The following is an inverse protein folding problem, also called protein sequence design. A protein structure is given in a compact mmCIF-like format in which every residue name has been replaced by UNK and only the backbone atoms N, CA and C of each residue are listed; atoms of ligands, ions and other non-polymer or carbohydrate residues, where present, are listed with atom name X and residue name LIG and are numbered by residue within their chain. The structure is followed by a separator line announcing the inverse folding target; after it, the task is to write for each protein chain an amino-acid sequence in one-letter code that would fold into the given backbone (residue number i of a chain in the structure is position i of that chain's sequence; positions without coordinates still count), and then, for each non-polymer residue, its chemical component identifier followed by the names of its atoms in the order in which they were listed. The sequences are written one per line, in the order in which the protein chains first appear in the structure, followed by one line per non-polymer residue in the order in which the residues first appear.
data_IF_961702229836
#
_entry.id   IF_961702229836
#
_cell.length_a   1.000
_cell.length_b   1.000
_cell.length_c   1.000
_cell.angle_alpha   90.00
_cell.angle_beta   90.00
_cell.angle_gamma   90.00
#
_symmetry.space_group_name_H-M   'P 1'
#
loop_
_entity.id
_entity.type
_entity.pdbx_description
1 polymer ?
#
# COMPACT_ATOMS: atom_id res chain seq x y z
N UNK A 1 -9.21 25.42 -4.96
CA UNK A 1 -10.64 24.23 -5.62
C UNK A 1 -11.28 24.13 -5.00
N UNK A 2 -12.92 23.71 -5.24
CA UNK A 2 -14.07 23.08 -4.39
C UNK A 2 -14.06 21.91 -4.69
N UNK A 3 -14.19 20.67 -3.58
CA UNK A 3 -14.19 19.04 -3.95
C UNK A 3 -14.75 18.55 -3.40
N UNK A 4 -15.49 17.46 -3.70
CA UNK A 4 -15.88 16.29 -2.60
C UNK A 4 -15.69 15.22 -2.60
N UNK A 5 -15.33 14.76 -0.69
CA UNK A 5 -14.46 13.79 -0.74
C UNK A 5 -15.66 12.70 -0.18
N UNK A 6 -15.71 11.46 -0.41
CA UNK A 6 -16.77 10.45 -0.01
C UNK A 6 -15.86 9.47 0.99
N UNK A 7 -15.94 8.76 2.05
CA UNK A 7 -15.01 8.38 2.80
C UNK A 7 -14.11 8.92 3.79
N UNK A 8 -14.45 8.85 4.84
CA UNK A 8 -13.54 9.65 6.16
C UNK A 8 -13.02 8.83 7.32
N UNK A 9 -11.90 7.66 6.72
CA UNK A 9 -11.26 6.66 7.16
C UNK A 9 -10.34 7.87 7.33
N UNK A 10 -9.42 7.22 8.17
CA UNK A 10 -7.54 7.53 8.42
C UNK A 10 -7.18 8.58 7.29
N UNK A 11 -6.81 7.64 6.03
CA UNK A 11 -6.30 8.42 5.16
C UNK A 11 -7.19 9.43 4.52
N UNK A 12 -8.62 9.60 3.70
CA UNK A 12 -9.25 10.38 3.44
C UNK A 12 -9.82 11.59 4.22
N UNK A 13 -9.67 11.74 5.70
CA UNK A 13 -9.72 12.70 6.64
C UNK A 13 -8.12 13.35 6.56
N UNK A 14 -7.00 12.54 6.45
CA UNK A 14 -6.01 13.42 6.45
C UNK A 14 -5.70 14.06 5.06
N UNK A 15 -6.19 13.30 3.88
CA UNK A 15 -5.96 13.96 2.64
C UNK A 15 -6.87 15.54 2.22
N UNK A 16 -8.48 15.67 3.20
CA UNK A 16 -8.71 16.41 3.84
C UNK A 16 -8.22 17.31 4.57
N UNK A 17 -7.93 17.49 5.69
CA UNK A 17 -7.11 18.45 6.12
C UNK A 17 -6.05 19.19 5.55
N UNK A 18 -5.24 18.15 5.04
CA UNK A 18 -4.01 18.52 4.18
C UNK A 18 -4.50 19.78 2.66
N UNK A 19 -5.40 19.51 2.29
CA UNK A 19 -6.16 20.20 1.35
C UNK A 19 -7.25 21.54 2.12
N UNK A 20 -7.68 21.45 2.54
CA UNK A 20 -7.80 23.04 3.49
C UNK A 20 -6.98 23.08 4.02
N UNK A 21 -5.44 22.92 4.72
CA UNK A 21 -4.58 23.26 4.99
C UNK A 21 -3.97 24.56 3.90
N UNK A 22 -3.78 24.28 2.51
CA UNK A 22 -3.94 24.53 1.51
C UNK A 22 -5.09 25.67 0.96
N UNK A 23 -6.22 25.79 1.34
CA UNK A 23 -7.23 26.58 1.25
C UNK A 23 -8.12 26.23 -0.12
N UNK A 24 -8.40 24.82 0.06
CA UNK A 24 -9.51 23.79 -1.04
C UNK A 24 -10.79 24.10 0.03
N UNK A 25 -11.77 24.30 -0.58
CA UNK A 25 -12.64 24.24 -0.08
C UNK A 25 -13.17 22.40 -0.24
N UNK A 26 -13.54 21.97 0.94
CA UNK A 26 -13.79 20.64 0.93
C UNK A 26 -15.10 20.22 0.88
N UNK A 27 -15.99 19.45 0.40
CA UNK A 27 -17.15 19.08 1.09
C UNK A 27 -17.20 17.29 1.32
N UNK A 28 -17.49 16.92 2.72
CA UNK A 28 -17.09 15.70 3.07
C UNK A 28 -18.68 14.98 3.24
N UNK A 29 -18.58 13.67 3.04
CA UNK A 29 -19.50 12.66 3.64
C UNK A 29 -18.93 11.55 3.72
N UNK A 30 -19.82 10.68 5.12
CA UNK A 30 -19.24 9.41 5.18
C UNK A 30 -20.85 8.88 6.19
N UNK A 31 -21.07 7.47 5.83
CA UNK A 31 -21.92 6.48 7.11
C UNK A 31 -21.89 7.03 8.10
N UNK A 32 -20.64 7.36 8.68
CA UNK A 32 -20.47 7.65 9.80
C UNK A 32 -20.46 9.21 10.05
N UNK A 33 -21.76 9.71 10.72
CA UNK A 33 -22.00 11.16 11.10
C UNK A 33 -21.01 11.66 12.03
N UNK A 34 -19.57 10.73 12.61
CA UNK A 34 -19.10 11.13 13.67
C UNK A 34 -17.99 12.00 12.58
N UNK A 35 -17.44 10.94 11.52
CA UNK A 35 -16.74 11.28 10.61
C UNK A 35 -16.57 12.65 10.07
N UNK A 36 -17.78 12.64 9.85
CA UNK A 36 -18.35 13.91 8.91
C UNK A 36 -18.33 15.13 10.04
N UNK A 37 -18.89 15.13 11.20
CA UNK A 37 -19.08 16.44 12.45
C UNK A 37 -17.20 16.93 12.77
N UNK A 38 -16.44 15.33 12.56
CA UNK A 38 -14.86 16.13 13.41
C UNK A 38 -14.33 16.58 12.11
N UNK A 39 -14.70 16.56 10.60
CA UNK A 39 -13.83 17.48 9.73
C UNK A 39 -14.90 18.74 9.17
N UNK A 40 -16.08 19.04 9.64
CA UNK A 40 -16.98 20.00 9.65
C UNK A 40 -16.47 20.79 10.55
N UNK A 41 -16.00 20.36 11.79
CA UNK A 41 -15.19 21.21 13.46
C UNK A 41 -13.71 21.14 12.56
N UNK A 42 -13.10 21.04 11.54
CA UNK A 42 -11.58 21.59 11.09
C UNK A 42 -11.81 22.19 9.80
N UNK A 43 -13.35 22.78 9.27
CA UNK A 43 -13.12 23.74 7.89
C UNK A 43 -13.86 23.18 7.16
N UNK A 44 -14.19 21.77 6.85
CA UNK A 44 -14.87 21.38 5.59
C UNK A 44 -16.30 21.98 5.96
N UNK A 45 -16.79 21.49 4.61
CA UNK A 45 -18.45 21.15 4.64
C UNK A 45 -18.64 19.90 4.69
N UNK A 46 -19.44 19.90 5.93
CA UNK A 46 -20.20 18.43 6.10
C UNK A 46 -21.15 18.21 5.08
N UNK A 47 -21.79 17.16 4.78
CA UNK A 47 -22.88 16.77 4.03
C UNK A 47 -23.51 15.65 4.92
N UNK A 48 -24.73 15.05 4.62
CA UNK A 48 -25.25 14.52 5.25
C UNK A 48 -26.05 13.49 4.48
N UNK A 49 -25.93 13.29 3.01
CA UNK A 49 -26.35 12.57 2.13
C UNK A 49 -24.68 12.96 0.88
N UNK A 50 -24.80 11.93 -0.17
CA UNK A 50 -24.25 12.08 -1.70
C UNK A 50 -25.45 13.20 -2.18
N UNK A 51 -26.13 13.27 -2.20
CA UNK A 51 -26.92 14.35 -2.78
C UNK A 51 -26.79 16.01 -2.33
N UNK A 52 -26.79 16.13 -1.23
CA UNK A 52 -26.00 17.22 -0.74
C UNK A 52 -24.75 17.57 -0.75
N UNK A 53 -24.03 16.97 -0.77
CA UNK A 53 -22.50 16.66 -1.25
C UNK A 53 -22.40 17.38 -2.75
N UNK A 54 -23.20 16.45 -3.64
CA UNK A 54 -22.95 16.68 -5.03
C UNK A 54 -23.48 18.46 -5.60
N UNK A 55 -24.77 18.46 -4.60
CA UNK A 55 -25.54 19.96 -4.50
C UNK A 55 -24.70 21.29 -4.55
N UNK A 56 -24.08 20.97 -3.14
CA UNK A 56 -22.79 21.97 -2.75
C UNK A 56 -21.39 21.67 -3.68
N UNK A 57 -21.33 21.66 -4.92
CA UNK A 57 -20.21 21.66 -5.78
C UNK A 57 -20.77 22.28 -6.99
N UNK A 58 -19.85 23.05 -7.22
CA UNK A 58 -20.05 23.71 -8.80
C UNK A 58 -19.35 23.05 -9.97
N UNK A 59 -20.15 22.93 -11.05
CA UNK A 59 -19.63 21.98 -12.40
C UNK A 59 -18.60 22.91 -12.90
N UNK A 60 -17.15 21.52 -13.80
CA UNK A 60 -18.15 20.65 -13.47
C UNK A 60 -17.10 20.03 -11.80
N UNK A 61 -17.80 18.93 -11.55
CA UNK A 61 -17.32 18.51 -10.35
C UNK A 61 -16.43 17.83 -10.20
N UNK A 62 -15.98 17.58 -8.94
CA UNK A 62 -14.84 17.07 -8.72
C UNK A 62 -15.39 16.25 -7.37
N UNK A 63 -15.21 14.75 -7.44
CA UNK A 63 -15.46 13.52 -6.16
C UNK A 63 -14.74 12.94 -5.81
N UNK A 64 -13.98 13.05 -4.80
CA UNK A 64 -12.38 11.99 -5.23
C UNK A 64 -13.57 11.09 -3.65
N UNK A 65 -13.54 9.35 -3.53
CA UNK A 65 -13.78 8.18 -3.31
C UNK A 65 -12.46 7.69 -2.62
N UNK A 66 -12.46 7.50 -1.13
CA UNK A 66 -11.57 7.06 -0.35
C UNK A 66 -12.37 5.59 0.54
N UNK A 67 -12.96 5.14 -0.06
CA UNK A 67 -13.74 3.89 0.73
C UNK A 67 -12.92 2.41 0.15
N UNK A 68 -13.16 1.73 0.98
CA UNK A 68 -12.43 0.47 0.44
C UNK A 68 -13.38 -0.18 -0.68
N UNK A 69 -12.43 -1.05 -1.28
CA UNK A 69 -12.43 -1.42 -3.04
C UNK A 69 -14.06 -2.33 -3.00
N UNK A 70 -14.60 -2.87 -2.22
CA UNK A 70 -15.40 -3.78 -2.22
C UNK A 70 -17.07 -2.38 -2.85
N UNK A 71 -16.74 -0.96 -2.14
CA UNK A 71 -17.65 -0.32 -1.23
C UNK A 71 -17.78 1.17 -2.65
N UNK A 72 -16.72 0.70 -4.09
CA UNK A 72 -16.45 1.78 -4.92
C UNK A 72 -18.09 1.27 -5.94
N UNK A 73 -18.17 0.65 -6.21
CA UNK A 73 -19.44 0.42 -7.09
C UNK A 73 -20.77 0.62 -6.61
N UNK A 74 -21.32 0.39 -5.60
CA UNK A 74 -22.51 1.06 -5.02
C UNK A 74 -22.29 2.38 -4.43
N UNK A 75 -21.04 3.00 -4.39
CA UNK A 75 -20.69 4.24 -4.14
C UNK A 75 -21.26 5.39 -5.76
N UNK A 76 -20.63 4.68 -6.48
CA UNK A 76 -20.83 4.98 -7.88
C UNK A 76 -22.10 5.09 -8.80
N UNK A 77 -22.46 4.23 -7.86
CA UNK A 77 -23.93 3.98 -8.18
C UNK A 77 -25.62 4.53 -7.65
N UNK A 78 -24.83 5.46 -6.32
CA UNK A 78 -25.34 6.27 -6.26
C UNK A 78 -25.01 7.85 -6.77
N UNK A 79 -23.86 7.67 -6.70
CA UNK A 79 -23.55 9.13 -7.63
C UNK A 79 -24.08 9.64 -9.07
N UNK A 80 -24.24 8.63 -10.09
CA UNK A 80 -24.32 8.46 -10.91
C UNK A 80 -25.20 9.21 -12.08
N UNK A 81 -26.45 9.23 -11.00
CA UNK A 81 -27.72 10.08 -11.20
C UNK A 81 -27.74 11.32 -10.63
N UNK A 82 -26.88 11.44 -9.73
CA UNK A 82 -26.60 13.15 -9.16
C UNK A 82 -25.58 13.91 -10.17
N UNK A 83 -24.26 13.38 -11.25
CA UNK A 83 -23.77 13.97 -11.53
C UNK A 83 -23.88 14.52 -13.24
N UNK A 84 -23.95 15.75 -14.08
CA UNK A 84 -23.60 15.83 -14.94
C UNK A 84 -22.52 15.91 -16.22
N UNK A 85 -22.66 15.30 -17.16
CA UNK A 85 -21.43 15.04 -17.87
C UNK A 85 -20.30 16.44 -17.99
N UNK A 86 -19.42 15.83 -18.22
CA UNK A 86 -17.68 16.08 -17.65
C UNK A 86 -17.96 16.18 -16.21
N UNK A 87 -18.69 16.32 -15.73
CA UNK A 87 -17.99 15.80 -14.25
C UNK A 87 -16.77 14.86 -13.79
N UNK A 88 -16.00 14.37 -12.82
CA UNK A 88 -15.00 13.88 -12.55
C UNK A 88 -15.30 13.31 -11.14
N UNK A 89 -14.96 11.98 -11.74
CA UNK A 89 -14.87 10.97 -10.20
C UNK A 89 -13.77 10.51 -10.09
N UNK A 90 -13.26 10.64 -8.71
CA UNK A 90 -11.83 9.84 -8.54
C UNK A 90 -11.68 9.09 -7.66
N UNK A 91 -11.46 7.72 -7.93
CA UNK A 91 -11.08 6.63 -6.96
C UNK A 91 -9.81 6.47 -6.44
N UNK A 92 -9.58 7.04 -5.24
CA UNK A 92 -8.32 6.87 -4.64
C UNK A 92 -7.85 5.74 -3.49
N UNK A 93 -8.86 5.02 -3.99
CA UNK A 93 -8.62 3.47 -2.85
C UNK A 93 -7.50 2.56 -3.62
N UNK A 94 -7.79 1.42 -3.02
CA UNK A 94 -6.78 0.38 -3.38
C UNK A 94 -7.54 -0.73 -4.39
N UNK A 95 -8.25 -0.02 -5.54
CA UNK A 95 -8.97 -1.05 -6.41
C UNK A 95 -8.01 -1.86 -7.22
N UNK A 96 -8.62 -2.50 -7.73
CA UNK A 96 -7.63 -3.75 -9.01
C UNK A 96 -8.19 -2.71 -10.64
N UNK A 97 -7.04 -2.36 -10.75
CA UNK A 97 -7.22 -1.74 -12.20
C UNK A 97 -7.93 -2.36 -13.34
N UNK A 98 -8.84 -3.45 -13.24
CA UNK A 98 -9.12 -4.04 -14.15
C UNK A 98 -10.95 -3.38 -14.02
N UNK A 99 -11.03 -3.38 -12.72
CA UNK A 99 -12.28 -2.96 -12.08
C UNK A 99 -12.34 -0.97 -12.46
N UNK A 100 -11.43 -0.68 -12.33
CA UNK A 100 -11.27 1.02 -13.29
C UNK A 100 -11.33 0.95 -14.40
N UNK A 101 -11.10 -0.01 -15.27
CA UNK A 101 -11.31 -0.30 -17.00
C UNK A 101 -12.60 -0.27 -17.30
N UNK A 102 -13.56 -0.85 -16.12
CA UNK A 102 -14.79 -1.08 -16.62
C UNK A 102 -15.57 -0.20 -15.91
N UNK A 103 -15.34 0.31 -15.30
CA UNK A 103 -15.85 1.54 -14.56
C UNK A 103 -15.78 2.70 -15.73
N UNK A 104 -14.34 3.52 -15.72
CA UNK A 104 -13.95 4.24 -16.53
C UNK A 104 -15.61 3.59 -18.10
N UNK A 105 -15.24 2.68 -18.68
CA UNK A 105 -16.39 2.46 -20.00
C UNK A 105 -18.17 2.45 -19.54
N UNK A 106 -18.36 2.41 -18.37
CA UNK A 106 -19.51 2.08 -18.07
C UNK A 106 -20.28 3.96 -17.58
N UNK A 107 -18.71 4.76 -16.90
CA UNK A 107 -19.35 6.15 -17.16
C UNK A 107 -19.41 6.88 -17.84
N UNK A 108 -18.23 6.52 -18.68
CA UNK A 108 -18.06 6.90 -20.40
C UNK A 108 -19.59 6.99 -21.19
N UNK A 109 -20.35 6.26 -21.23
CA UNK A 109 -21.30 6.25 -21.85
C UNK A 109 -22.65 7.71 -21.17
N UNK A 110 -22.25 7.89 -19.87
CA UNK A 110 -23.11 9.11 -19.16
C UNK A 110 -22.42 10.23 -19.54
N UNK A 111 -21.22 10.22 -20.27
CA UNK A 111 -20.37 11.29 -20.54
C UNK A 111 -19.87 11.66 -18.87
N UNK A 112 -19.28 11.37 -17.64
CA UNK A 112 -19.12 11.39 -16.73
C UNK A 112 -17.61 10.93 -17.16
N UNK A 113 -16.77 11.61 -16.62
CA UNK A 113 -14.87 11.11 -16.69
C UNK A 113 -14.16 10.68 -15.28
N UNK A 114 -13.63 9.54 -15.25
CA UNK A 114 -13.02 9.05 -13.94
C UNK A 114 -11.88 8.55 -14.25
N UNK A 115 -11.60 8.93 -12.84
CA UNK A 115 -9.80 8.70 -12.54
C UNK A 115 -9.68 7.50 -11.69
N UNK A 116 -8.47 6.96 -11.52
CA UNK A 116 -7.66 5.96 -10.78
C UNK A 116 -6.14 6.52 -10.43
N UNK A 117 -6.49 6.70 -9.11
CA UNK A 117 -5.58 7.28 -8.29
C UNK A 117 -4.69 6.51 -7.25
N UNK A 118 -3.25 6.02 -7.56
CA UNK A 118 -3.27 4.92 -6.66
C UNK A 118 -2.24 5.93 -5.80
N UNK A 119 -2.39 6.04 -4.14
CA UNK A 119 -2.12 6.57 -3.20
C UNK A 119 -1.31 5.92 -2.46
N UNK A 120 0.08 6.71 -2.06
CA UNK A 120 0.42 6.02 -1.05
C UNK A 120 1.34 7.03 -0.42
N UNK A 121 2.10 6.42 0.92
CA UNK A 121 2.83 7.87 2.21
C UNK A 121 1.66 7.08 3.40
N UNK A 122 1.05 6.72 3.11
CA UNK A 122 0.18 6.11 4.62
C UNK A 122 -0.41 7.35 5.51
N UNK A 123 -0.31 7.18 6.97
CA UNK A 123 -0.71 8.42 7.98
C UNK A 123 0.28 9.50 7.87
N UNK A 124 1.54 8.97 7.33
CA UNK A 124 2.48 10.38 7.63
C UNK A 124 2.31 11.46 6.70
N UNK A 125 1.87 11.14 5.28
CA UNK A 125 1.31 11.59 4.06
C UNK A 125 0.27 13.17 4.67
N UNK A 126 -0.09 12.87 5.62
CA UNK A 126 -0.52 14.72 6.21
C UNK A 126 0.51 15.67 6.10
N UNK A 127 2.10 15.45 6.64
CA UNK A 127 2.38 15.94 6.67
C UNK A 127 3.51 16.32 5.52
N UNK A 128 3.94 15.05 5.19
CA UNK A 128 4.89 15.01 3.85
C UNK A 128 3.88 15.23 2.44
N UNK A 129 3.05 14.82 2.74
CA UNK A 129 2.52 14.18 1.33
C UNK A 129 2.28 13.27 0.91
N UNK A 130 1.67 12.88 0.09
CA UNK A 130 1.26 11.40 -1.00
C UNK A 130 1.74 11.54 -2.16
N UNK A 131 2.57 9.85 -2.18
CA UNK A 131 2.72 9.78 -3.50
C UNK A 131 1.81 9.20 -4.66
N UNK A 132 1.13 10.40 -5.28
CA UNK A 132 0.19 10.19 -6.44
C UNK A 132 0.17 9.56 -7.61
N UNK A 133 -0.62 8.32 -8.15
CA UNK A 133 -0.08 7.56 -9.23
C UNK A 133 -1.61 7.51 -9.90
N UNK A 134 -1.86 8.72 -11.36
CA UNK A 134 -2.64 9.21 -11.82
C UNK A 134 -3.27 8.27 -12.76
N UNK A 135 -4.46 7.64 -13.25
CA UNK A 135 -4.74 6.72 -14.41
C UNK A 135 -5.97 7.70 -14.98
N UNK A 136 -6.02 7.59 -16.25
CA UNK A 136 -7.36 8.06 -16.64
C UNK A 136 -7.07 9.73 -17.63
N UNK A 137 -8.14 9.56 -18.59
CA UNK A 137 -8.31 11.03 -19.58
C UNK A 137 -7.33 12.30 -18.88
N UNK A 138 -6.75 12.49 -19.49
CA UNK A 138 -5.72 13.89 -19.83
C UNK A 138 -6.84 15.44 -19.17
N UNK A 139 -7.96 15.23 -20.04
CA UNK A 139 -8.60 16.49 -20.06
C UNK A 139 -9.81 16.64 -17.85
N UNK A 140 -9.24 14.93 -17.88
CA UNK A 140 -9.88 14.97 -16.48
C UNK A 140 -8.93 15.16 -15.38
N UNK A 141 -7.79 14.69 -15.28
CA UNK A 141 -6.44 14.83 -14.87
C UNK A 141 -6.18 16.21 -14.66
N UNK A 142 -5.93 17.03 -15.99
CA UNK A 142 -5.85 18.76 -16.05
C UNK A 142 -6.59 19.26 -14.76
N UNK A 143 -8.17 18.83 -15.22
CA UNK A 143 -8.72 19.77 -14.31
C UNK A 143 -8.72 19.21 -12.06
N UNK A 144 -8.09 18.44 -12.10
CA UNK A 144 -8.05 17.62 -10.84
C UNK A 144 -6.82 17.87 -10.55
N UNK A 145 -5.52 18.27 -11.20
CA UNK A 145 -4.36 18.63 -11.00
C UNK A 145 -4.31 19.45 -9.85
N UNK A 146 -5.04 20.44 -9.31
CA UNK A 146 -4.85 21.16 -8.15
C UNK A 146 -4.48 20.61 -7.29
N UNK A 147 -5.40 19.53 -6.72
CA UNK A 147 -5.70 18.54 -5.83
C UNK A 147 -4.31 17.51 -5.89
N UNK A 148 -3.73 17.24 -6.69
CA UNK A 148 -2.94 16.34 -6.57
C UNK A 148 -1.56 17.45 -6.25
N UNK A 149 -1.48 18.25 -6.93
CA UNK A 149 -0.37 19.28 -6.56
C UNK A 149 -0.19 19.56 -5.29
N UNK A 150 -1.57 19.51 -4.40
CA UNK A 150 -1.33 20.42 -3.15
C UNK A 150 -1.03 18.64 -2.21
N UNK A 151 -1.61 17.86 -2.69
CA UNK A 151 -1.53 16.47 -1.81
C UNK A 151 -0.74 15.85 -1.99
N UNK A 152 0.79 15.93 -3.02
CA UNK A 152 2.06 15.17 -3.43
C UNK A 152 3.01 16.53 -2.05
N UNK A 153 4.17 15.16 -2.24
CA UNK A 153 5.16 15.96 -1.29
C UNK A 153 5.57 17.78 -1.65
N UNK A 154 5.71 17.58 -2.95
CA UNK A 154 6.18 18.88 -3.57
C UNK A 154 7.67 18.64 -3.50
N UNK A 155 8.65 20.12 -4.08
CA UNK A 155 10.08 20.12 -3.61
C UNK A 155 10.62 19.71 -4.54
N UNK A 156 10.47 18.65 -5.50
CA UNK A 156 11.68 17.90 -6.08
C UNK A 156 12.22 18.81 -7.39
N UNK A 157 13.55 18.88 -7.80
CA UNK A 157 13.79 18.97 -8.66
C UNK A 157 14.21 18.25 -9.60
N UNK A 158 13.22 18.74 -11.11
CA UNK A 158 13.21 17.54 -12.31
C UNK A 158 14.40 17.47 -13.17
N UNK A 159 15.13 16.37 -13.27
CA UNK A 159 16.53 16.02 -13.96
C UNK A 159 15.87 17.30 -15.76
N UNK A 160 17.44 18.07 -15.84
CA UNK A 160 17.41 18.83 -16.82
C UNK A 160 17.17 17.91 -18.00
N UNK A 161 16.39 18.18 -19.22
CA UNK A 161 15.44 17.25 -20.36
C UNK A 161 14.76 16.29 -19.86
N UNK A 162 14.33 16.09 -18.91
CA UNK A 162 13.54 15.03 -18.29
C UNK A 162 12.14 14.80 -19.95
N UNK A 163 11.49 13.61 -19.73
CA UNK A 163 10.61 13.66 -20.14
C UNK A 163 9.34 14.31 -20.00
N UNK A 164 7.99 14.41 -20.86
CA UNK A 164 6.88 14.82 -20.52
C UNK A 164 6.35 14.76 -18.80
N UNK A 165 6.03 15.59 -18.22
CA UNK A 165 5.49 15.27 -16.75
C UNK A 165 6.53 15.26 -15.36
N UNK A 166 7.71 14.94 -16.21
CA UNK A 166 9.41 15.31 -15.11
C UNK A 166 9.25 15.81 -14.43
N UNK A 167 8.43 17.67 -14.25
CA UNK A 167 8.30 18.65 -12.69
C UNK A 167 6.96 17.89 -11.65
N UNK A 168 5.89 17.11 -12.38
CA UNK A 168 4.76 16.74 -11.45
C UNK A 168 5.53 15.42 -10.66
N UNK A 169 6.04 14.37 -11.65
CA UNK A 169 7.28 13.13 -10.96
C UNK A 169 7.92 13.68 -9.56
N UNK A 170 8.60 15.24 -10.28
CA UNK A 170 9.70 15.31 -8.87
C UNK A 170 9.21 15.99 -7.70
N UNK A 171 7.74 16.70 -8.21
CA UNK A 171 6.73 16.90 -7.10
C UNK A 171 5.97 15.50 -6.23
N UNK A 172 6.15 14.51 -6.80
CA UNK A 172 5.50 12.77 -6.27
C UNK A 172 3.96 13.16 -7.03
N UNK A 173 3.67 13.09 -7.93
CA UNK A 173 2.44 12.89 -8.61
C UNK A 173 2.89 12.77 -10.36
N UNK A 174 2.26 11.54 -10.36
CA UNK A 174 2.13 11.14 -12.09
C UNK A 174 0.88 11.00 -12.83
N UNK A 175 0.89 11.59 -13.94
CA UNK A 175 -0.51 10.79 -15.05
C UNK A 175 0.32 9.68 -15.65
N UNK A 176 0.48 8.59 -15.22
CA UNK A 176 0.66 7.32 -15.16
C UNK A 176 -0.01 6.60 -16.73
N UNK A 177 -1.51 7.29 -17.16
CA UNK A 177 -1.52 6.48 -18.63
C UNK A 177 -3.46 6.60 -18.40
N UNK A 178 -3.74 6.29 -19.57
CA UNK A 178 -5.32 5.74 -19.63
C UNK A 178 -5.55 4.93 -18.10
N UNK A 179 -7.06 4.93 -18.32
CA UNK A 179 -7.41 4.75 -17.01
C UNK A 179 -6.99 3.18 -16.39
N UNK A 180 -7.05 2.95 -15.75
CA UNK A 180 -6.09 1.70 -15.04
C UNK A 180 -5.12 1.53 -14.42
N UNK A 181 -4.13 2.54 -15.19
CA UNK A 181 -2.62 3.02 -15.23
C UNK A 181 -2.44 3.43 -13.63
N UNK A 182 -2.97 4.12 -13.41
CA UNK A 182 -2.38 4.62 -11.58
C UNK A 182 -3.18 3.38 -10.71
N UNK A 183 -3.91 3.01 -10.65
CA UNK A 183 -3.98 1.68 -9.76
C UNK A 183 -3.02 0.39 -10.30
N UNK A 184 -2.72 0.48 -11.46
CA UNK A 184 -1.85 -0.91 -12.22
C UNK A 184 -0.29 0.13 -11.63
N UNK A 185 0.40 0.72 -11.36
CA UNK A 185 1.46 1.21 -10.89
C UNK A 185 1.34 0.86 -9.60
N UNK A 186 0.26 1.82 -8.82
CA UNK A 186 0.44 1.44 -7.33
C UNK A 186 0.11 -0.09 -6.53
N UNK A 187 -0.44 -0.77 -7.53
CA UNK A 187 -0.17 -2.54 -7.66
C UNK A 187 0.83 -2.91 -7.27
N UNK A 188 1.63 -2.71 -8.46
CA UNK A 188 3.58 -2.78 -8.44
C UNK A 188 3.74 -2.41 -7.98
N UNK A 189 4.00 -0.96 -7.23
CA UNK A 189 4.76 -0.19 -6.19
C UNK A 189 4.66 -1.11 -4.64
N UNK A 190 2.89 -1.75 -4.54
CA UNK A 190 3.06 -3.00 -3.36
C UNK A 190 3.34 -4.27 -3.27
N UNK A 191 3.58 -4.59 -4.66
CA UNK A 191 4.36 -5.79 -4.52
C UNK A 191 5.75 -5.54 -4.62
N UNK A 192 6.49 -4.29 -4.96
CA UNK A 192 7.70 -4.40 -4.62
C UNK A 192 7.57 -4.05 -2.94
N UNK A 193 7.14 -3.11 -2.53
CA UNK A 193 6.81 -3.34 -1.10
C UNK A 193 7.22 -4.25 -0.27
N UNK A 194 6.31 -5.53 -0.57
CA UNK A 194 6.05 -7.02 0.15
C UNK A 194 7.84 -7.34 -0.30
N UNK A 195 8.54 -7.35 -1.26
CA UNK A 195 9.78 -7.75 -1.62
C UNK A 195 11.26 -7.02 -0.69
N UNK A 196 10.77 -5.80 -0.72
CA UNK A 196 11.80 -5.11 -0.13
C UNK A 196 11.17 -5.26 1.54
N UNK A 197 10.44 -5.47 2.62
CA UNK A 197 10.02 -5.93 3.45
C UNK A 197 10.96 -7.32 3.93
N UNK A 198 10.55 -8.12 3.20
CA UNK A 198 10.70 -9.59 2.91
C UNK A 198 12.60 -9.48 3.03
N UNK A 199 13.19 -8.66 2.19
CA UNK A 199 14.53 -8.83 2.00
C UNK A 199 15.35 -8.51 3.74
N UNK A 200 14.58 -7.24 4.53
CA UNK A 200 14.97 -7.30 5.36
C UNK A 200 14.42 -8.04 6.64
N UNK A 201 13.37 -8.45 6.70
CA UNK A 201 13.05 -9.73 7.57
C UNK A 201 13.63 -10.63 7.50
N UNK A 202 14.14 -11.20 6.42
CA UNK A 202 14.97 -12.46 5.97
C UNK A 202 16.87 -12.05 6.82
N UNK A 203 17.05 -10.71 6.82
CA UNK A 203 18.55 -10.36 7.02
C UNK A 203 18.53 -10.48 8.42
N UNK A 204 17.12 -9.52 8.94
CA UNK A 204 17.47 -9.62 10.10
C UNK A 204 16.91 -11.04 11.54
N UNK A 205 16.14 -11.55 10.91
CA UNK A 205 16.03 -13.09 11.15
C UNK A 205 17.38 -13.47 11.40
N UNK A 206 18.15 -13.87 10.06
CA UNK A 206 19.14 -14.04 10.03
C UNK A 206 20.57 -13.79 11.42
N UNK A 207 20.44 -11.91 11.43
CA UNK A 207 21.07 -11.89 12.24
C UNK A 207 20.47 -12.08 13.88
N UNK A 208 19.24 -12.31 13.81
CA UNK A 208 18.45 -13.17 15.51
C UNK A 208 19.38 -14.09 15.75
N UNK A 209 19.77 -15.05 14.51
CA UNK A 209 19.90 -16.58 15.27
C UNK A 209 21.39 -16.79 14.92
N UNK A 210 22.17 -15.40 15.24
CA UNK A 210 23.79 -16.03 15.13
C UNK A 210 24.19 -15.92 15.90
N UNK A 211 23.54 -16.52 17.47
CA UNK A 211 23.82 -16.93 18.59
C UNK A 211 23.64 -18.93 17.92
N UNK A 212 23.15 -19.56 17.37
CA UNK A 212 22.71 -20.69 16.89
C UNK A 212 24.15 -21.71 17.63
N UNK A 213 25.42 -21.11 17.63
CA UNK A 213 26.40 -22.14 18.30
C UNK A 213 26.93 -22.04 19.65
N UNK A 214 25.91 -21.16 20.35
CA UNK A 214 25.58 -20.98 21.99
C UNK A 214 24.78 -22.24 22.74
N UNK A 215 23.90 -22.53 21.71
CA UNK A 215 22.64 -23.43 22.36
C UNK A 215 24.05 -24.84 22.55
N UNK A 216 23.11 -25.89 23.84
CA UNK A 216 23.19 -27.12 23.61
C UNK A 216 22.82 -27.99 22.45
N UNK A 217 23.25 -28.04 21.18
CA UNK A 217 22.66 -29.18 20.29
C UNK A 217 22.56 -30.64 20.35
N UNK A 218 20.95 -31.10 20.64
CA UNK A 218 20.94 -32.63 20.54
C UNK A 218 21.49 -33.38 19.49
N UNK A 219 22.79 -34.03 19.27
CA UNK A 219 22.39 -34.92 18.00
C UNK A 219 21.56 -35.91 17.66
N UNK A 220 20.91 -35.49 16.23
CA UNK A 220 20.22 -36.43 15.79
C UNK A 220 20.09 -36.78 14.44
N UNK A 221 19.32 -37.85 14.05
CA UNK A 221 19.88 -38.24 12.69
C UNK A 221 18.41 -37.60 11.82
N UNK A 222 17.79 -36.47 12.55
CA UNK A 222 16.77 -35.98 11.65
C UNK A 222 16.98 -34.62 11.31
N UNK A 223 18.35 -33.57 11.64
CA UNK A 223 18.40 -32.81 12.06
C UNK A 223 20.11 -32.87 11.86
N UNK A 224 20.11 -31.87 10.32
CA UNK A 224 21.65 -31.47 10.20
C UNK A 224 22.15 -30.68 11.05
N UNK A 225 23.44 -31.00 12.06
CA UNK A 225 23.99 -30.48 12.88
C UNK A 225 24.89 -29.00 12.57
N UNK A 226 25.21 -28.12 13.39
CA UNK A 226 25.95 -26.81 13.27
C UNK A 226 27.30 -27.51 13.16
N UNK A 227 27.79 -27.45 12.12
CA UNK A 227 28.95 -28.67 11.89
C UNK A 227 30.33 -27.49 12.57
N UNK A 228 30.21 -26.16 12.44
CA UNK A 228 31.02 -25.43 13.16
C UNK A 228 30.47 -24.01 14.39
N UNK A 229 30.08 -25.10 15.11
CA UNK A 229 29.12 -23.73 16.64
C UNK A 229 29.98 -22.37 16.76
N UNK A 230 31.55 -22.78 16.71
CA UNK A 230 32.24 -21.16 17.12
C UNK A 230 31.98 -20.29 15.78
N UNK A 231 31.65 -20.37 15.14
CA UNK A 231 31.38 -19.33 13.78
C UNK A 231 30.03 -18.66 14.11
N UNK A 232 29.02 -18.64 14.79
CA UNK A 232 27.60 -18.50 15.36
C UNK A 232 27.62 -18.34 16.92
N UNK A 233 27.98 -17.81 17.16
CA UNK A 233 28.13 -17.30 18.93
C UNK A 233 28.08 -15.55 18.88
N UNK A 234 27.21 -15.26 18.60
CA UNK A 234 27.08 -13.45 18.34
C UNK A 234 25.72 -13.63 18.94
N UNK A 235 25.97 -12.48 20.31
CA UNK A 235 24.63 -11.66 20.71
C UNK A 235 25.21 -10.29 20.38
N UNK A 236 24.06 -10.28 18.92
CA UNK A 236 23.91 -9.01 18.34
C UNK A 236 22.34 -8.09 19.04
N UNK A 237 22.94 -6.77 18.71
CA UNK A 237 21.74 -5.71 19.17
C UNK A 237 21.26 -5.31 18.00
N UNK A 238 20.44 -6.07 17.55
CA UNK A 238 19.35 -5.67 16.25
C UNK A 238 18.93 -3.93 16.22
N UNK A 239 18.60 -3.68 17.48
CA UNK A 239 18.29 -2.18 17.45
C UNK A 239 19.20 -0.79 16.92
N UNK A 240 20.75 -1.57 17.53
CA UNK A 240 21.39 -0.81 17.60
C UNK A 240 22.14 -1.08 15.78
N UNK A 241 22.40 -2.52 15.16
CA UNK A 241 22.16 -2.52 14.04
C UNK A 241 21.50 -1.77 13.18
N UNK A 242 20.21 -1.85 13.25
CA UNK A 242 19.18 -1.47 12.48
C UNK A 242 19.50 0.27 12.61
N UNK A 243 18.97 0.85 13.48
CA UNK A 243 19.60 2.20 13.52
C UNK A 243 21.12 2.70 13.03
N UNK A 244 22.32 1.75 12.95
CA UNK A 244 23.45 2.09 12.53
C UNK A 244 23.40 2.46 10.98
N UNK A 245 22.57 1.32 10.50
CA UNK A 245 22.11 1.34 8.96
C UNK A 245 21.30 2.37 8.01
N UNK A 246 20.85 2.66 8.88
CA UNK A 246 19.86 4.33 8.48
C UNK A 246 20.83 5.36 8.35
N UNK A 247 22.11 5.29 8.22
CA UNK A 247 23.50 6.48 8.62
C UNK A 247 24.20 5.99 7.25
N UNK A 248 24.30 6.25 5.77
CA UNK A 248 25.35 6.35 5.08
C UNK A 248 25.87 4.63 4.12
N UNK A 249 24.53 4.03 4.80
CA UNK A 249 24.67 2.56 4.13
C UNK A 249 23.75 2.27 3.01
N UNK A 250 23.91 1.50 1.84
CA UNK A 250 23.69 1.29 0.91
C UNK A 250 22.09 0.87 0.87
N UNK A 251 21.63 0.19 2.76
CA UNK A 251 20.56 -0.28 2.64
C UNK A 251 19.35 0.93 3.47
N UNK A 252 20.23 2.17 3.36
CA UNK A 252 18.92 3.01 4.01
C UNK A 252 17.82 3.27 3.45
N UNK A 253 16.27 3.31 4.00
CA UNK A 253 15.62 3.53 3.61
C UNK A 253 14.40 3.58 4.66
N UNK A 254 12.96 4.23 3.66
CA UNK A 254 12.33 4.37 4.98
C UNK A 254 11.58 2.91 5.61
N UNK A 255 11.46 1.62 4.98
CA UNK A 255 10.90 0.74 5.95
C UNK A 255 12.35 0.28 6.92
N UNK A 256 13.50 0.60 6.66
CA UNK A 256 14.24 0.31 7.48
C UNK A 256 14.25 1.24 8.58
N UNK A 257 13.88 2.58 8.55
CA UNK A 257 13.31 3.92 9.75
C UNK A 257 12.02 3.01 10.84
N UNK A 258 11.53 2.05 9.60
CA UNK A 258 10.46 1.88 10.62
C UNK A 258 10.51 0.66 11.31
N UNK A 259 11.59 -0.24 10.64
CA UNK A 259 11.96 -1.66 11.82
C UNK A 259 12.94 -1.15 12.35
N UNK A 260 13.86 -0.24 12.66
CA UNK A 260 14.65 0.66 13.83
C UNK A 260 13.72 0.82 14.80
N UNK A 261 12.95 1.45 14.27
CA UNK A 261 11.80 2.47 15.83
C UNK A 261 11.54 1.25 16.37
N UNK A 262 10.78 0.06 15.32
CA UNK A 262 10.02 -1.33 15.96
C UNK A 262 10.90 -1.95 16.76
N UNK A 263 12.44 -1.79 16.82
CA UNK A 263 13.18 -2.81 17.20
C UNK A 263 13.86 -1.98 18.48
N UNK A 264 13.70 -0.56 18.39
CA UNK A 264 14.19 0.44 19.93
C UNK A 264 13.18 0.26 20.77
N UNK A 265 11.76 -0.22 20.02
CA UNK A 265 10.73 -0.06 21.30
C UNK A 265 10.37 -1.36 22.09
N UNK A 266 10.55 -2.58 21.50
CA UNK A 266 10.87 -3.90 21.80
C UNK A 266 11.77 -4.48 20.77
N UNK A 267 13.26 -5.15 21.32
CA UNK A 267 13.79 -5.94 20.30
C UNK A 267 13.49 -7.20 19.87
N UNK A 268 12.42 -7.55 20.70
CA UNK A 268 11.90 -9.16 20.58
C UNK A 268 10.51 -9.19 19.71
N UNK A 269 10.17 -7.52 19.39
CA UNK A 269 9.04 -7.53 18.34
C UNK A 269 8.06 -8.51 19.34
N UNK A 270 7.57 -9.08 20.96
CA UNK A 270 6.88 -9.59 21.29
C UNK A 270 5.20 -9.69 21.27
N UNK A 271 5.06 -8.65 21.03
CA UNK A 271 3.44 -7.69 20.63
C UNK A 271 2.85 -8.68 19.39
N UNK A 272 3.42 -8.91 18.50
CA UNK A 272 3.71 -9.40 17.31
C UNK A 272 3.38 -10.88 17.26
N UNK A 273 2.14 -11.40 16.91
CA UNK A 273 2.19 -12.87 16.97
C UNK A 273 2.66 -13.77 15.53
N UNK A 274 3.55 -13.18 14.47
CA UNK A 274 3.97 -13.47 13.25
C UNK A 274 2.79 -13.44 12.41
N UNK A 275 1.61 -13.39 12.28
CA UNK A 275 0.96 -13.36 11.64
C UNK A 275 0.64 -12.38 10.50
N UNK A 276 0.83 -12.36 9.13
CA UNK A 276 1.39 -11.34 8.53
C UNK A 276 0.12 -11.19 7.25
N UNK A 277 -0.64 -10.32 7.37
CA UNK A 277 -1.93 -9.92 6.56
C UNK A 277 -1.53 -9.56 5.17
N UNK A 278 -2.20 -9.86 3.94
CA UNK A 278 -2.46 -9.48 2.87
C UNK A 278 -3.29 -8.61 2.25
N UNK A 279 -3.33 -7.10 1.08
CA UNK A 279 -4.45 -7.06 1.09
C UNK A 279 -4.76 -6.92 -0.45
N UNK A 280 -4.45 -7.72 -1.26
CA UNK A 280 -5.04 -8.26 -2.47
C UNK A 280 -3.21 -7.53 -3.65
N UNK A 281 -3.29 -6.39 -3.44
CA UNK A 281 -1.98 -6.35 -4.79
C UNK A 281 -1.15 -6.57 -4.86
N UNK A 282 -0.45 -7.65 -3.91
CA UNK A 282 0.83 -8.31 -3.68
C UNK A 282 0.18 -9.50 -4.74
N UNK A 283 -1.19 -10.01 -4.77
CA UNK A 283 -1.60 -11.14 -5.15
C UNK A 283 -1.92 -10.89 -6.89
N UNK A 284 -2.17 -9.67 -6.97
CA UNK A 284 -2.59 -8.87 -8.56
C UNK A 284 -1.10 -8.66 -9.37
N UNK A 285 -0.19 -7.91 -8.51
CA UNK A 285 1.26 -8.20 -9.23
C UNK A 285 1.61 -9.53 -9.37
N UNK A 286 1.85 -10.64 -8.60
CA UNK A 286 2.38 -11.96 -9.26
C UNK A 286 1.18 -12.71 -10.19
N UNK A 287 0.23 -12.01 -10.40
CA UNK A 287 -0.88 -12.71 -11.40
C UNK A 287 -0.69 -11.98 -12.35
N UNK A 288 -0.50 -10.76 -12.49
CA UNK A 288 -0.06 -9.99 -13.65
C UNK A 288 1.13 -10.18 -14.17
N UNK A 289 2.64 -10.79 -13.21
CA UNK A 289 3.68 -11.05 -13.77
C UNK A 289 3.94 -12.49 -14.51
N UNK A 290 2.18 -13.27 -13.92
CA UNK A 290 2.02 -14.57 -14.84
C UNK A 290 1.64 -14.37 -16.35
N UNK A 291 0.37 -13.40 -16.20
CA UNK A 291 -0.25 -13.33 -17.69
C UNK A 291 0.70 -12.81 -18.51
N UNK A 292 1.54 -11.65 -17.90
CA UNK A 292 3.36 -10.93 -18.86
C UNK A 292 4.32 -11.82 -19.18
N UNK A 293 4.14 -13.01 -18.83
CA UNK A 293 5.22 -13.50 -18.86
C UNK A 293 6.18 -13.23 -18.04
N UNK A 294 6.18 -12.43 -16.96
CA UNK A 294 7.62 -11.93 -16.54
C UNK A 294 7.93 -12.68 -15.24
N UNK A 295 9.65 -12.78 -15.16
CA UNK A 295 9.86 -13.52 -13.72
C UNK A 295 10.10 -12.55 -12.11
N UNK A 296 8.87 -13.19 -11.27
CA UNK A 296 8.58 -12.61 -10.36
C UNK A 296 9.02 -13.42 -8.96
N UNK A 297 10.33 -14.17 -9.07
CA UNK A 297 10.78 -14.64 -7.43
C UNK A 297 10.48 -13.84 -6.58
N UNK A 298 11.52 -12.87 -6.39
CA UNK A 298 11.22 -12.45 -5.03
C UNK A 298 10.27 -11.66 -4.78
N UNK A 299 9.22 -11.36 -5.22
CA UNK A 299 8.25 -10.84 -5.12
C UNK A 299 6.82 -11.54 -4.64
N UNK A 300 6.92 -13.04 -5.32
CA UNK A 300 6.31 -14.17 -5.42
C UNK A 300 6.73 -15.19 -3.63
N UNK A 301 7.79 -15.16 -3.91
CA UNK A 301 8.25 -15.68 -2.37
C UNK A 301 8.10 -14.96 -1.03
N UNK A 302 8.01 -13.63 -1.36
CA UNK A 302 7.88 -12.56 -0.43
C UNK A 302 5.83 -12.78 0.21
N UNK A 303 5.11 -13.17 -1.18
CA UNK A 303 3.99 -13.10 -1.09
C UNK A 303 3.13 -14.31 -0.15
N UNK A 304 4.64 -15.64 -0.57
CA UNK A 304 3.65 -16.66 -0.15
C UNK A 304 4.61 -17.02 1.65
N UNK A 305 5.38 -16.33 1.75
CA UNK A 305 6.10 -15.81 3.40
C UNK A 305 4.47 -16.02 3.79
N UNK A 306 4.05 -14.82 3.59
CA UNK A 306 2.85 -14.32 4.25
C UNK A 306 1.84 -15.47 4.13
N UNK A 307 1.25 -16.11 3.46
CA UNK A 307 0.56 -17.43 3.36
C UNK A 307 1.23 -18.41 4.64
N UNK A 308 2.26 -18.71 4.18
CA UNK A 308 2.88 -19.34 5.44
C UNK A 308 2.82 -19.45 6.36
N UNK A 309 3.01 -17.97 6.68
CA UNK A 309 2.62 -17.25 8.09
C UNK A 309 1.59 -17.16 8.85
N UNK A 310 0.50 -18.12 8.11
CA UNK A 310 -1.06 -17.92 8.48
C UNK A 310 -1.27 -19.37 8.28
N UNK A 311 -0.30 -20.24 8.74
CA UNK A 311 -0.78 -21.92 9.11
C UNK A 311 -0.50 -22.28 6.87
N UNK A 312 -0.90 -21.61 5.83
CA UNK A 312 -1.65 -21.91 4.47
C UNK A 312 -0.24 -22.90 4.16
N UNK A 313 1.27 -23.30 4.73
CA UNK A 313 1.95 -24.55 4.43
C UNK A 313 1.67 -25.72 5.01
N UNK A 314 0.99 -25.96 6.36
CA UNK A 314 0.66 -26.78 6.83
C UNK A 314 0.31 -28.45 6.17
N UNK A 315 -0.48 -28.16 5.63
CA UNK A 315 -0.72 -29.32 4.45
C UNK A 315 0.58 -29.98 4.13
N UNK A 316 1.20 -29.09 3.31
CA UNK A 316 2.71 -29.50 3.06
C UNK A 316 3.55 -29.89 3.82
N UNK A 317 3.61 -29.57 4.73
CA UNK A 317 4.47 -29.70 6.13
C UNK A 317 4.30 -30.88 6.32
N UNK A 318 2.90 -31.54 6.48
CA UNK A 318 2.54 -32.71 7.14
C UNK A 318 2.39 -33.74 6.10
N UNK A 319 2.10 -33.76 4.87
CA UNK A 319 2.61 -34.89 3.74
C UNK A 319 4.24 -34.93 3.74
N UNK A 320 4.87 -33.63 3.76
CA UNK A 320 6.56 -33.98 3.65
C UNK A 320 7.11 -34.77 4.77
N UNK A 321 6.70 -34.67 6.29
CA UNK A 321 6.81 -35.41 7.51
C UNK A 321 6.23 -36.98 7.19
N UNK A 322 5.35 -37.19 6.30
CA UNK A 322 4.57 -39.09 5.75
C UNK A 322 5.05 -39.42 5.10
N UNK A 323 5.79 -38.46 3.83
CA UNK A 323 6.70 -39.03 3.07
C UNK A 323 8.16 -39.33 3.59
N UNK A 324 8.41 -39.08 4.81
CA UNK A 324 10.33 -39.11 5.24
C UNK A 324 9.92 -41.03 5.88
N UNK A 325 8.53 -40.43 6.80
CA UNK A 325 7.96 -41.53 7.16
C UNK A 325 8.01 -43.34 6.42
N UNK A 326 7.30 -42.19 4.87
CA UNK A 326 7.41 -43.69 4.18
C UNK A 326 8.19 -44.34 3.37
N UNK A 327 9.29 -43.50 3.09
CA UNK A 327 10.57 -44.25 2.72
C UNK A 327 11.56 -44.23 3.77
N UNK A 328 11.58 -43.61 4.63
CA UNK A 328 12.97 -43.71 5.15
C UNK A 328 13.05 -43.72 6.84
N UNK A 329 11.45 -44.51 7.10
CA UNK A 329 11.20 -44.59 8.88
C UNK A 329 11.36 -43.31 10.07
N UNK A 330 11.69 -42.03 9.09
CA UNK A 330 11.57 -40.80 9.59
C UNK A 330 10.26 -40.05 10.97
N UNK A 331 10.17 -40.42 12.22
CA UNK A 331 9.24 -39.80 13.07
C UNK A 331 9.38 -39.00 13.26
N UNK A 332 8.54 -38.04 12.92
CA UNK A 332 8.46 -36.59 13.25
C UNK A 332 8.20 -36.51 14.62
N UNK A 333 9.16 -35.22 15.13
CA UNK A 333 8.81 -34.77 16.46
C UNK A 333 7.71 -34.07 16.93
N UNK A 334 7.10 -34.52 17.51
CA UNK A 334 5.87 -33.16 17.73
C UNK A 334 6.35 -32.47 18.75
N UNK A 335 5.88 -30.80 18.57
CA UNK A 335 5.83 -30.05 19.21
C UNK A 335 5.87 -29.92 20.81
#
# INVERSE_FOLDING_TARGET
MRMGMIGLGRMGANMVRRLLAAGHECVVYDRSADAVRALDGAGAQGAASTTELVRALPAPRVVWIMVPAAFVDPVLAELRPLLASGDVLIDGGNSNYRDDLRRAGDLAGAGLRYLDVGVSGGVLGLEQGYCLMVGGERAAVMLAEPLFATLAPGGGRPAAGGPAGAAAAAAGYLHCGPSGAGHFVKMVHNGIEYGLMAAYAEGLNLLAHADAGLAAQTADAETAPLANPRFFQYRLDLAAIAELWRHGSIVSSRLLDLAASALAADGKLAQFAGHVADSGEGRWTVEAAIEVGVPAHVLSAALYERFASRGRAEFASKLLSAMRLGFGGHIERKP
#
